data_IF_702025241931
#
_entry.id   IF_702025241931
#
_cell.length_a   1.000
_cell.length_b   1.000
_cell.length_c   1.000
_cell.angle_alpha   90.00
_cell.angle_beta   90.00
_cell.angle_gamma   90.00
#
_symmetry.space_group_name_H-M   'P 1'
#
loop_
_entity.id
_entity.type
_entity.pdbx_description
1 polymer ?
#
# COMPACT_ATOMS: atom_id res chain seq x y z
N UNK A 1 -23.68 2.03 -25.39
CA UNK A 1 -24.92 1.36 -24.68
C UNK A 1 -24.09 2.24 -23.45
N UNK A 2 -25.40 2.29 -22.62
CA UNK A 2 -25.42 2.57 -21.52
C UNK A 2 -25.79 1.56 -20.05
N UNK A 3 -24.74 0.89 -19.53
CA UNK A 3 -24.80 -0.56 -19.01
C UNK A 3 -25.17 0.25 -17.26
N UNK A 4 -26.82 0.79 -17.23
CA UNK A 4 -27.50 0.83 -15.83
C UNK A 4 -26.66 0.04 -14.49
N UNK A 5 -26.24 0.22 -14.27
CA UNK A 5 -25.76 0.08 -12.98
C UNK A 5 -26.44 0.09 -11.82
N UNK A 6 -27.66 -1.28 -11.80
CA UNK A 6 -28.79 -0.99 -10.94
C UNK A 6 -28.01 -1.82 -9.61
N UNK A 7 -27.26 -0.92 -8.74
CA UNK A 7 -26.81 -0.59 -7.43
C UNK A 7 -27.65 -0.57 -6.86
N UNK A 8 -28.14 -1.99 -5.84
CA UNK A 8 -28.62 -2.66 -5.06
C UNK A 8 -28.33 -2.69 -3.67
N UNK A 9 -27.58 -1.95 -2.77
CA UNK A 9 -27.14 -1.73 -1.70
C UNK A 9 -27.89 -1.61 -0.29
N UNK A 10 -28.01 -2.63 0.49
CA UNK A 10 -28.74 -2.26 1.85
C UNK A 10 -28.31 -1.19 2.73
N UNK A 11 -29.35 -0.38 2.79
CA UNK A 11 -28.88 0.82 4.04
C UNK A 11 -27.82 0.15 5.03
N UNK A 12 -27.57 -1.39 5.90
CA UNK A 12 -26.93 -1.70 6.19
C UNK A 12 -25.38 -1.78 6.20
N UNK A 13 -25.48 -1.86 4.73
CA UNK A 13 -24.40 -2.35 4.56
C UNK A 13 -23.43 -1.10 4.11
N UNK A 14 -24.07 0.40 3.61
CA UNK A 14 -23.82 1.73 3.56
C UNK A 14 -22.94 1.93 4.24
N UNK A 15 -22.89 1.94 5.75
CA UNK A 15 -21.79 2.21 6.39
C UNK A 15 -20.49 1.44 6.69
N UNK A 16 -20.53 0.22 6.00
CA UNK A 16 -19.35 -0.67 5.94
C UNK A 16 -18.79 -0.28 5.21
N UNK A 17 -19.11 -0.11 3.64
CA UNK A 17 -19.00 0.84 2.65
C UNK A 17 -18.16 1.95 2.87
N UNK A 18 -18.97 3.21 3.80
CA UNK A 18 -18.42 4.45 3.91
C UNK A 18 -16.86 4.14 4.53
N UNK A 19 -16.93 3.19 5.61
CA UNK A 19 -15.60 2.69 6.35
C UNK A 19 -14.77 2.61 5.29
N UNK A 20 -15.29 1.38 4.55
CA UNK A 20 -13.88 0.87 3.28
C UNK A 20 -13.33 2.37 2.70
N UNK A 21 -14.09 3.23 2.39
CA UNK A 21 -14.17 4.50 1.81
C UNK A 21 -12.88 4.96 2.48
N UNK A 22 -12.99 5.46 3.65
CA UNK A 22 -12.47 6.05 4.65
C UNK A 22 -11.34 5.42 5.24
N UNK A 23 -11.19 4.14 5.39
CA UNK A 23 -9.80 3.61 5.48
C UNK A 23 -8.99 3.48 4.05
N UNK A 24 -9.51 3.77 2.86
CA UNK A 24 -8.64 3.80 1.93
C UNK A 24 -8.01 5.34 1.36
N UNK A 25 -8.58 6.13 2.18
CA UNK A 25 -8.15 7.61 1.79
C UNK A 25 -9.21 8.11 1.20
N UNK A 26 -10.30 7.38 1.28
CA UNK A 26 -11.54 8.45 0.74
C UNK A 26 -12.59 9.06 1.30
N UNK A 27 -12.15 10.07 1.98
CA UNK A 27 -13.02 10.21 3.06
C UNK A 27 -13.68 11.75 2.27
N UNK A 28 -14.94 12.57 3.19
CA UNK A 28 -15.23 13.84 2.29
C UNK A 28 -14.29 14.81 2.09
N UNK A 29 -12.85 15.38 2.87
CA UNK A 29 -11.84 16.12 2.44
C UNK A 29 -11.30 15.78 0.81
N UNK A 30 -11.04 14.48 0.47
CA UNK A 30 -10.67 13.76 -0.78
C UNK A 30 -12.02 13.98 -1.56
N UNK A 31 -12.97 13.65 -1.64
CA UNK A 31 -14.15 14.38 -2.09
C UNK A 31 -14.04 15.59 -2.74
N UNK A 32 -13.65 16.59 -1.94
CA UNK A 32 -13.52 18.26 -2.36
C UNK A 32 -12.65 18.30 -3.13
N UNK A 33 -10.88 17.37 -2.96
CA UNK A 33 -10.07 17.84 -3.35
C UNK A 33 -9.66 17.00 -4.59
N UNK A 34 -10.26 15.88 -4.96
CA UNK A 34 -10.09 15.54 -5.90
C UNK A 34 -11.65 14.57 -6.28
N UNK A 35 -12.45 15.40 -6.66
CA UNK A 35 -14.07 14.90 -6.89
C UNK A 35 -14.12 13.92 -8.02
N UNK A 36 -12.93 13.59 -8.82
CA UNK A 36 -13.15 12.44 -9.84
C UNK A 36 -12.54 11.55 -9.65
N UNK A 37 -11.44 11.58 -8.52
CA UNK A 37 -11.05 10.04 -8.17
C UNK A 37 -11.74 9.42 -6.85
N UNK A 38 -12.56 10.43 -6.18
CA UNK A 38 -13.72 10.02 -5.29
C UNK A 38 -14.60 9.27 -5.54
N UNK A 39 -14.89 10.22 -6.78
CA UNK A 39 -16.28 8.90 -7.84
C UNK A 39 -15.69 7.64 -8.59
N UNK A 40 -15.14 7.98 -8.42
CA UNK A 40 -14.37 6.48 -9.44
C UNK A 40 -13.82 5.16 -8.44
N UNK A 41 -13.36 5.82 -7.43
CA UNK A 41 -13.58 4.86 -6.06
C UNK A 41 -14.45 4.63 -5.63
N UNK A 42 -15.83 5.46 -5.65
CA UNK A 42 -17.09 4.71 -4.96
C UNK A 42 -17.47 3.59 -6.20
N UNK A 43 -17.44 4.66 -7.53
CA UNK A 43 -17.91 3.19 -8.42
C UNK A 43 -17.44 1.92 -8.74
N UNK A 44 -16.29 1.65 -8.54
CA UNK A 44 -15.10 0.73 -8.02
C UNK A 44 -15.47 -0.35 -6.71
N UNK A 45 -15.70 0.67 -5.78
CA UNK A 45 -16.34 -0.36 -4.59
C UNK A 45 -17.49 -0.81 -4.40
N UNK A 46 -18.37 0.04 -5.33
CA UNK A 46 -19.96 -0.54 -5.87
C UNK A 46 -20.22 -1.72 -6.60
N UNK A 47 -18.82 -1.70 -7.64
CA UNK A 47 -18.93 -2.56 -8.75
C UNK A 47 -18.33 -4.13 -7.95
N UNK A 48 -17.07 -3.94 -7.26
CA UNK A 48 -16.74 -5.20 -6.19
C UNK A 48 -17.78 -5.75 -5.37
N UNK A 49 -18.43 -4.94 -4.51
CA UNK A 49 -19.67 -5.03 -3.84
C UNK A 49 -20.73 -6.24 -4.43
N UNK A 50 -20.99 -5.52 -5.66
CA UNK A 50 -21.76 -6.66 -6.47
C UNK A 50 -21.63 -7.81 -6.54
N UNK A 51 -20.36 -7.58 -7.14
CA UNK A 51 -19.80 -8.67 -8.10
C UNK A 51 -19.48 -9.93 -6.92
N UNK A 52 -19.56 -9.65 -5.66
CA UNK A 52 -19.70 -10.36 -4.77
C UNK A 52 -18.47 -10.55 -3.29
N UNK A 53 -17.74 -9.15 -4.00
CA UNK A 53 -16.65 -9.00 -2.88
C UNK A 53 -17.51 -8.53 -1.39
N UNK A 54 -17.30 -9.00 -0.40
CA UNK A 54 -18.13 -8.33 0.94
C UNK A 54 -17.28 -8.00 2.01
N UNK A 55 -16.36 -8.42 1.97
CA UNK A 55 -14.99 -8.16 2.99
C UNK A 55 -14.63 -6.97 2.78
N UNK A 56 -14.82 -5.98 3.77
CA UNK A 56 -14.33 -4.88 3.71
C UNK A 56 -12.59 -4.73 3.94
N UNK A 57 -11.66 -5.41 4.53
CA UNK A 57 -10.50 -5.69 4.10
C UNK A 57 -10.06 -5.46 2.56
N UNK A 58 -10.55 -6.77 1.96
CA UNK A 58 -10.86 -7.09 0.82
C UNK A 58 -10.63 -5.57 -0.18
N UNK A 59 -11.87 -5.20 -0.01
CA UNK A 59 -12.14 -3.79 -0.85
C UNK A 59 -11.08 -2.47 -0.13
N UNK A 60 -10.97 -2.81 0.88
CA UNK A 60 -10.29 -1.63 0.67
C UNK A 60 -8.81 -1.87 0.33
N UNK A 61 -8.14 -3.20 0.43
CA UNK A 61 -6.75 -3.44 -0.12
C UNK A 61 -6.90 -3.10 -2.15
N UNK A 62 -8.35 -4.08 -2.79
CA UNK A 62 -9.13 -3.32 -3.89
C UNK A 62 -8.78 -2.44 -4.52
N UNK A 63 -9.34 -1.23 -3.84
CA UNK A 63 -9.02 0.10 -4.07
C UNK A 63 -7.48 0.64 -3.85
N UNK A 64 -7.03 0.52 -2.69
CA UNK A 64 -5.55 1.15 -2.75
C UNK A 64 -4.62 0.06 -3.70
N UNK A 65 -5.36 -0.63 -4.60
CA UNK A 65 -4.41 -1.57 -5.45
C UNK A 65 -4.91 -0.94 -7.32
N UNK A 66 -6.05 -0.32 -7.09
CA UNK A 66 -6.67 -0.01 -8.31
C UNK A 66 -6.11 1.68 -8.48
N UNK A 67 -6.37 2.29 -7.35
CA UNK A 67 -5.69 3.86 -7.97
C UNK A 67 -4.01 4.23 -7.21
N UNK A 68 -3.30 2.91 -7.49
CA UNK A 68 -1.74 3.12 -6.96
C UNK A 68 -1.12 3.36 -5.72
N UNK A 69 -2.39 3.70 -4.83
CA UNK A 69 -2.27 3.98 -3.57
C UNK A 69 -1.75 2.38 -2.91
N UNK A 70 -0.34 2.03 -3.40
CA UNK A 70 -0.12 0.90 -2.79
C UNK A 70 -0.66 0.96 -1.57
N UNK A 71 -0.97 -0.33 -0.47
CA UNK A 71 -0.86 -0.35 1.22
C UNK A 71 0.91 0.11 1.14
N UNK A 72 1.37 1.13 1.93
CA UNK A 72 2.61 1.10 2.24
C UNK A 72 3.11 0.18 3.17
N UNK A 73 4.03 -0.82 2.32
CA UNK A 73 4.14 -2.48 2.50
C UNK A 73 5.41 -1.79 3.54
N UNK A 74 5.67 -1.86 4.37
CA UNK A 74 6.40 -0.98 5.95
C UNK A 74 7.19 -2.12 5.85
N UNK A 75 7.07 -3.21 4.75
CA UNK A 75 8.93 -4.08 3.86
C UNK A 75 9.79 -2.84 3.39
N UNK A 76 10.05 -2.14 4.42
CA UNK A 76 11.24 -0.55 4.79
C UNK A 76 12.37 -0.85 3.39
N UNK A 77 12.33 0.88 2.59
CA UNK A 77 13.45 0.59 2.46
C UNK A 77 15.23 0.25 2.46
N UNK A 78 14.91 0.16 3.78
CA UNK A 78 16.38 -0.18 4.47
C UNK A 78 16.43 -1.98 4.43
N UNK A 79 15.43 -2.55 4.25
CA UNK A 79 15.77 -4.24 4.06
C UNK A 79 15.83 -4.36 2.69
N UNK A 80 15.34 -3.54 1.58
CA UNK A 80 16.04 -3.65 -0.19
C UNK A 80 17.33 -3.15 0.11
N UNK A 81 17.67 -2.20 0.61
CA UNK A 81 18.88 -1.91 0.57
C UNK A 81 20.04 -2.76 1.07
N UNK A 82 19.90 -3.20 2.25
CA UNK A 82 20.51 -4.24 2.39
C UNK A 82 20.62 -5.17 2.01
N UNK A 83 19.87 -5.95 0.77
CA UNK A 83 19.70 -6.86 0.36
C UNK A 83 20.38 -6.57 -0.87
N UNK A 84 20.45 -5.39 -1.44
CA UNK A 84 21.33 -4.57 -2.77
C UNK A 84 22.52 -4.83 -2.70
N UNK A 85 22.76 -4.35 -1.43
CA UNK A 85 24.22 -3.79 -1.19
C UNK A 85 24.56 -5.54 -0.59
N UNK A 86 23.88 -6.39 -0.48
CA UNK A 86 24.76 -8.26 0.36
C UNK A 86 24.72 -8.59 -1.40
N UNK A 87 23.98 -8.16 -2.53
CA UNK A 87 23.89 -9.00 -3.77
C UNK A 87 25.11 -8.16 -4.58
N UNK A 88 25.31 -6.99 -4.49
CA UNK A 88 26.34 -6.11 -5.31
C UNK A 88 27.98 -6.16 -4.69
N UNK A 89 28.37 -7.53 -3.09
CA UNK A 89 29.27 -7.51 -2.64
C UNK A 89 30.05 -6.44 -1.89
N UNK A 90 28.69 -5.18 -1.24
CA UNK A 90 29.31 -3.98 -0.56
C UNK A 90 28.93 -4.22 0.41
N UNK A 91 30.11 -5.49 1.45
CA UNK A 91 30.26 -5.50 2.58
C UNK A 91 30.38 -4.45 3.17
N UNK A 92 30.22 -3.73 4.85
CA UNK A 92 30.23 -3.16 5.95
C UNK A 92 32.13 -3.73 5.70
N UNK A 93 32.43 -1.84 5.26
CA UNK A 93 33.90 -1.79 5.28
C UNK A 93 34.44 -1.90 6.75
N UNK A 94 35.09 -3.52 6.94
CA UNK A 94 35.37 -3.79 8.22
C UNK A 94 37.11 -2.75 8.45
N UNK A 95 37.43 -1.77 9.15
CA UNK A 95 38.46 -1.20 9.06
C UNK A 95 39.34 -1.85 9.86
N UNK A 96 40.38 -2.82 9.28
CA UNK A 96 41.28 -3.62 9.92
C UNK A 96 42.21 -3.04 10.76
N UNK A 97 42.47 -2.31 11.44
CA UNK A 97 43.42 -1.48 12.41
C UNK A 97 44.24 -3.06 12.32
N UNK A 98 45.82 -2.46 11.08
CA UNK A 98 46.56 -3.50 11.16
C UNK A 98 47.63 -3.57 12.74
N UNK A 99 47.57 -4.32 14.04
CA UNK A 99 48.17 -4.39 14.67
C UNK A 99 50.04 -4.74 14.33
N UNK A 100 50.80 -3.68 14.73
CA UNK A 100 51.69 -4.07 14.56
C UNK A 100 52.82 -5.17 15.26
N UNK A 101 53.53 -6.21 14.65
CA UNK A 101 53.95 -7.74 15.01
C UNK A 101 54.88 -7.25 16.10
N UNK A 102 55.33 -7.73 17.09
CA UNK A 102 56.64 -7.91 18.04
C UNK A 102 57.87 -7.70 17.55
N UNK A 103 58.58 -6.78 17.66
CA UNK A 103 60.41 -6.57 17.69
C UNK A 103 60.92 -7.63 17.84
N UNK A 104 61.21 -8.54 17.42
CA UNK A 104 62.28 -9.48 17.97
C UNK A 104 63.89 -8.72 18.42
N UNK A 105 64.40 -8.46 19.65
CA UNK A 105 65.51 -8.21 19.81
C UNK A 105 66.52 -9.02 19.79
N UNK A 106 67.54 -8.35 19.09
CA UNK A 106 68.99 -9.30 18.81
C UNK A 106 70.06 -8.82 20.32
#
# INVERSE_FOLDING_TARGET
>A
MSSNLHMSVRTSDMAILQGVLDNAGYDCTSSLEDPKCYNIAVKLLFKLYNDGMTSPAALTIELSRHFGKAPLSSKSSAEFEKNRKLIQGIGPVVVVSRLPAPEQTR
#
